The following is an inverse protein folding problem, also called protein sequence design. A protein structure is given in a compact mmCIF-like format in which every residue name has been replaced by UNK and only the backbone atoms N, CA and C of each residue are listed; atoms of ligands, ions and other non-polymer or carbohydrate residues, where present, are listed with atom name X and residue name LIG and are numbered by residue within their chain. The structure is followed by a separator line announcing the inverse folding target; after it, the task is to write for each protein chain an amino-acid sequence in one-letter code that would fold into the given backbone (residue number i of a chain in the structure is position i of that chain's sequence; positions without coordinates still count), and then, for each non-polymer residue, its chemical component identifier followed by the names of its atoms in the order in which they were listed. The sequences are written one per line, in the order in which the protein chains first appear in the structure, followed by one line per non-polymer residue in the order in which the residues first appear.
data_IF_542538649984
#
_entry.id   IF_542538649984
#
_cell.length_a   1.000
_cell.length_b   1.000
_cell.length_c   1.000
_cell.angle_alpha   90.00
_cell.angle_beta   90.00
_cell.angle_gamma   90.00
#
_symmetry.space_group_name_H-M   'P 1'
#
loop_
_entity.id
_entity.type
_entity.pdbx_description
1 polymer ?
#
# COMPACT_ATOMS: atom_id res chain seq x y z
N UNK A 1 -14.60 -12.87 20.13
CA UNK A 1 -14.86 -12.10 19.20
C UNK A 1 -15.55 -13.06 18.25
N UNK A 2 -16.61 -12.94 18.07
CA UNK A 2 -17.37 -13.71 16.78
C UNK A 2 -17.44 -12.19 15.80
N UNK A 3 -17.15 -13.14 14.39
CA UNK A 3 -17.31 -12.16 13.55
C UNK A 3 -17.75 -13.10 11.98
N UNK A 4 -18.43 -12.75 11.34
CA UNK A 4 -19.34 -13.05 10.19
C UNK A 4 -18.23 -12.97 8.92
N UNK A 5 -18.00 -13.95 8.24
CA UNK A 5 -16.63 -14.10 7.58
C UNK A 5 -18.07 -14.19 6.00
N UNK A 6 -17.19 -14.03 4.48
CA UNK A 6 -17.86 -14.03 3.58
C UNK A 6 -17.42 -15.56 2.90
N UNK A 7 -18.24 -15.97 2.37
CA UNK A 7 -18.20 -17.50 1.83
C UNK A 7 -16.81 -17.69 0.92
N UNK A 8 -16.18 -16.66 0.68
CA UNK A 8 -14.95 -16.43 -0.06
C UNK A 8 -14.15 -16.61 0.79
N UNK A 9 -13.93 -15.52 2.11
CA UNK A 9 -12.87 -15.70 3.20
C UNK A 9 -12.71 -17.14 3.83
N UNK A 10 -14.02 -17.67 4.45
CA UNK A 10 -13.87 -19.22 4.74
C UNK A 10 -13.15 -20.19 4.05
N UNK A 11 -13.66 -20.02 2.73
CA UNK A 11 -12.75 -21.01 2.05
C UNK A 11 -11.27 -20.52 1.55
N UNK A 12 -10.83 -19.18 1.71
CA UNK A 12 -9.68 -18.80 1.97
C UNK A 12 -8.62 -19.28 2.90
N UNK A 13 -9.44 -19.47 4.31
CA UNK A 13 -8.98 -19.85 5.61
C UNK A 13 -8.89 -20.92 5.47
N UNK A 14 -10.00 -21.95 4.96
CA UNK A 14 -9.86 -23.35 5.20
C UNK A 14 -8.96 -24.00 4.18
N UNK A 15 -8.33 -23.22 3.07
CA UNK A 15 -7.23 -23.59 2.18
C UNK A 15 -5.57 -23.30 2.93
N UNK A 16 -5.52 -22.47 3.69
CA UNK A 16 -4.41 -21.85 4.39
C UNK A 16 -4.45 -23.24 5.77
N UNK A 17 -5.41 -23.43 6.16
CA UNK A 17 -4.86 -24.37 7.29
C UNK A 17 -4.90 -25.63 6.73
N UNK A 18 -5.15 -25.71 5.42
CA UNK A 18 -5.14 -27.05 4.98
C UNK A 18 -3.30 -27.27 4.31
N UNK A 19 -3.18 -26.23 3.92
CA UNK A 19 -1.88 -26.20 3.71
C UNK A 19 -0.68 -26.32 4.98
N UNK A 20 -0.98 -26.28 6.34
CA UNK A 20 -0.61 -26.07 7.08
C UNK A 20 0.28 -24.94 7.33
N UNK A 21 0.10 -23.80 6.83
CA UNK A 21 1.05 -22.47 7.09
C UNK A 21 0.22 -22.28 8.54
N UNK A 22 -0.58 -22.59 8.86
CA UNK A 22 -1.62 -21.99 10.32
C UNK A 22 -2.21 -22.81 11.05
N UNK A 23 -2.26 -23.01 12.13
CA UNK A 23 -2.87 -23.78 13.02
C UNK A 23 -4.16 -23.63 13.19
N UNK A 24 -4.71 -22.52 13.47
CA UNK A 24 -6.13 -22.42 13.62
C UNK A 24 -6.32 -20.65 12.90
N UNK A 25 -7.40 -20.76 12.30
CA UNK A 25 -8.49 -19.31 11.94
C UNK A 25 -7.80 -17.92 12.70
N UNK A 26 -7.73 -17.89 13.62
CA UNK A 26 -7.40 -16.61 14.75
C UNK A 26 -5.69 -16.01 14.25
N UNK A 27 -5.26 -17.47 13.99
CA UNK A 27 -3.61 -16.75 13.87
C UNK A 27 -3.47 -16.04 12.18
N UNK A 28 -4.20 -17.05 11.09
CA UNK A 28 -4.43 -16.12 10.21
C UNK A 28 -4.65 -14.98 9.97
N UNK A 29 -5.89 -14.73 11.11
CA UNK A 29 -6.37 -13.68 10.86
C UNK A 29 -6.15 -12.60 11.90
N UNK A 30 -4.84 -12.50 12.85
CA UNK A 30 -4.22 -11.89 13.77
C UNK A 30 -2.79 -11.93 12.37
N UNK A 31 -2.53 -12.56 11.22
CA UNK A 31 -1.71 -11.98 10.47
C UNK A 31 -2.01 -11.01 9.42
N UNK A 32 -3.08 -11.37 9.11
CA UNK A 32 -3.09 -10.16 8.26
C UNK A 32 -3.76 -9.14 8.68
N UNK A 33 -4.29 -9.01 10.03
CA UNK A 33 -4.35 -7.25 10.22
C UNK A 33 -3.30 -6.73 10.94
N UNK A 34 -1.87 -7.87 10.83
CA UNK A 34 -0.71 -7.03 11.56
C UNK A 34 -0.25 -6.64 9.59
N UNK A 35 -0.49 -7.14 8.47
CA UNK A 35 -0.13 -6.78 7.35
C UNK A 35 -0.84 -5.98 6.77
N UNK A 36 -2.50 -5.87 7.05
CA UNK A 36 -2.68 -4.77 6.90
C UNK A 36 -2.51 -3.23 7.72
N UNK A 37 -2.69 -3.37 9.07
CA UNK A 37 -1.78 -2.08 10.13
C UNK A 37 -0.22 -1.32 9.47
N UNK A 38 0.70 -2.42 9.03
CA UNK A 38 2.34 -2.36 8.64
C UNK A 38 1.52 -1.80 6.80
N UNK A 39 0.92 -2.19 6.26
CA UNK A 39 0.44 -1.68 4.63
C UNK A 39 -0.05 -0.15 5.08
N UNK A 40 -1.03 0.07 5.35
CA UNK A 40 -1.91 1.46 6.12
C UNK A 40 -0.82 2.14 6.84
N UNK A 41 -0.01 2.37 7.40
CA UNK A 41 0.70 2.87 8.39
C UNK A 41 1.88 3.10 7.27
N UNK A 42 2.26 2.45 6.86
CA UNK A 42 3.71 2.97 5.72
C UNK A 42 2.78 3.39 4.30
N UNK A 43 1.75 3.02 3.90
CA UNK A 43 1.36 3.97 2.76
C UNK A 43 1.20 5.49 2.85
N UNK A 44 0.35 5.65 4.25
CA UNK A 44 -0.33 6.72 4.56
C UNK A 44 1.27 7.78 4.91
N UNK A 45 2.06 6.83 5.86
CA UNK A 45 3.34 7.82 6.16
C UNK A 45 4.21 8.48 4.84
N UNK A 46 4.15 7.52 4.00
CA UNK A 46 5.20 7.60 2.63
C UNK A 46 4.78 8.70 1.96
N UNK A 47 3.50 8.86 1.78
CA UNK A 47 2.22 9.61 1.30
C UNK A 47 2.42 11.24 1.95
N UNK A 48 2.45 11.31 3.19
CA UNK A 48 2.51 12.23 4.00
C UNK A 48 4.22 12.82 3.89
N UNK A 49 5.29 11.49 3.88
CA UNK A 49 6.68 11.98 3.45
C UNK A 49 6.82 12.59 2.52
N UNK A 50 6.11 12.54 1.08
CA UNK A 50 6.17 13.13 -0.30
C UNK A 50 5.52 14.34 0.02
N UNK A 51 4.33 14.77 0.53
CA UNK A 51 3.96 15.87 0.79
C UNK A 51 4.21 17.00 1.41
N UNK A 52 5.34 16.45 2.49
CA UNK A 52 5.74 17.22 3.20
C UNK A 52 7.42 18.08 2.45
N UNK A 53 8.10 16.97 1.63
CA UNK A 53 8.78 17.28 0.68
C UNK A 53 8.36 18.27 -0.33
N UNK A 54 7.19 18.28 -0.96
CA UNK A 54 6.69 19.22 -1.44
C UNK A 54 7.07 20.68 -1.00
N UNK A 55 6.05 20.36 0.02
CA UNK A 55 5.52 21.43 0.83
C UNK A 55 6.86 22.14 1.62
N UNK A 56 7.64 21.65 1.92
CA UNK A 56 9.18 22.53 2.22
C UNK A 56 9.84 22.35 1.30
N UNK A 57 9.51 22.42 -0.04
CA UNK A 57 10.27 22.60 -1.44
C UNK A 57 10.42 23.76 -1.74
N UNK A 58 10.82 24.01 -2.77
CA UNK A 58 10.94 25.26 -3.07
C UNK A 58 9.65 25.42 -4.34
N UNK A 59 9.18 26.77 -4.36
CA UNK A 59 7.56 26.56 -5.36
C UNK A 59 8.22 26.80 -6.62
N UNK A 60 7.82 25.74 -7.20
CA UNK A 60 8.00 25.94 -9.35
C UNK A 60 7.00 26.05 -9.41
N UNK A 61 7.57 27.46 -10.55
CA UNK A 61 7.55 28.71 -11.45
C UNK A 61 6.68 27.81 -13.29
N UNK A 62 7.04 26.30 -13.22
CA UNK A 62 7.21 25.53 -14.54
C UNK A 62 6.02 25.62 -14.60
N UNK A 63 5.54 25.95 -16.14
CA UNK A 63 4.17 25.44 -16.74
C UNK A 63 4.13 24.09 -17.09
N UNK A 64 3.23 23.32 -16.94
CA UNK A 64 3.08 22.20 -17.75
C UNK A 64 4.10 21.66 -19.40
N UNK A 65 3.87 22.71 -19.48
CA UNK A 65 4.55 22.82 -21.04
C UNK A 65 5.78 22.77 -20.80
N UNK A 66 6.36 23.43 -19.71
CA UNK A 66 7.87 23.44 -19.72
C UNK A 66 8.21 22.16 -18.71
N UNK A 67 7.50 21.37 -18.19
CA UNK A 67 7.59 19.73 -17.78
C UNK A 67 8.07 19.11 -19.38
N UNK A 68 7.05 18.77 -19.89
CA UNK A 68 6.86 18.21 -21.07
C UNK A 68 8.07 18.14 -21.83
N UNK A 69 8.65 19.19 -22.31
CA UNK A 69 9.31 19.72 -23.31
C UNK A 69 10.99 19.62 -22.86
N UNK A 70 11.15 19.99 -21.03
CA UNK A 70 12.19 19.25 -20.40
C UNK A 70 12.66 17.59 -20.85
N UNK A 71 11.57 16.99 -20.83
CA UNK A 71 11.18 15.54 -20.71
C UNK A 71 11.85 15.21 -22.14
N UNK A 72 10.87 15.44 -22.90
CA UNK A 72 11.20 15.40 -24.73
C UNK A 72 13.13 15.83 -25.00
N UNK A 73 13.62 16.71 -24.61
CA UNK A 73 15.43 16.90 -24.15
C UNK A 73 15.86 15.93 -23.60
N UNK A 74 15.51 15.87 -22.48
CA UNK A 74 16.30 14.70 -22.07
C UNK A 74 16.69 13.40 -22.22
N UNK A 75 15.42 13.21 -23.07
CA UNK A 75 15.26 11.66 -24.15
C UNK A 75 15.91 11.75 -25.63
N UNK A 76 16.04 12.84 -26.03
CA UNK A 76 16.93 12.81 -27.06
C UNK A 76 18.46 13.39 -27.12
N UNK A 77 18.94 13.42 -25.66
CA UNK A 77 20.41 13.15 -25.88
C UNK A 77 20.94 11.85 -25.01
#
# INVERSE_FOLDING_TARGET
MNISLTKKQETYIANQLKSGDFQNASELVRDALRLHEVYRHRVINDLKAEIEKGWAGATSKRSVNDIINSKRKRKAS
#
